data_IF_951575493974
#
_entry.id   IF_951575493974
#
_cell.length_a   1.000
_cell.length_b   1.000
_cell.length_c   1.000
_cell.angle_alpha   90.00
_cell.angle_beta   90.00
_cell.angle_gamma   90.00
#
_symmetry.space_group_name_H-M   'P 1'
#
loop_
_entity.id
_entity.type
_entity.pdbx_description
1 polymer ?
#
# COMPACT_ATOMS: atom_id res chain seq x y z
N UNK A 1 -25.06 -48.00 -3.02
CA UNK A 1 -24.47 -48.50 -4.11
C UNK A 1 -24.46 -47.00 -5.13
N UNK A 2 -23.31 -46.64 -5.52
CA UNK A 2 -22.06 -46.81 -6.03
C UNK A 2 -20.83 -45.81 -5.41
N UNK A 3 -20.00 -45.90 -5.05
CA UNK A 3 -19.05 -44.93 -4.47
C UNK A 3 -17.99 -44.50 -5.78
N UNK A 4 -17.68 -43.32 -5.43
CA UNK A 4 -16.44 -42.49 -5.74
C UNK A 4 -15.59 -42.45 -6.92
N UNK A 5 -14.77 -41.76 -7.06
CA UNK A 5 -13.82 -40.12 -7.31
C UNK A 5 -12.70 -40.22 -7.99
N UNK A 6 -11.95 -39.04 -8.05
CA UNK A 6 -11.25 -38.33 -8.37
C UNK A 6 -11.17 -37.17 -9.59
N UNK A 7 -10.60 -36.36 -9.51
CA UNK A 7 -9.70 -35.37 -9.40
C UNK A 7 -9.51 -34.26 -9.30
N UNK A 8 -8.89 -33.90 -7.98
CA UNK A 8 -8.50 -32.31 -7.91
C UNK A 8 -7.20 -31.79 -8.76
N UNK A 9 -6.73 -30.60 -9.35
CA UNK A 9 -5.27 -30.63 -9.57
C UNK A 9 -5.48 -29.10 -8.60
N UNK A 10 -4.13 -28.76 -8.13
CA UNK A 10 -3.56 -28.01 -7.18
C UNK A 10 -3.32 -26.69 -8.70
N UNK A 11 -3.38 -25.38 -8.40
CA UNK A 11 -2.59 -24.67 -8.92
C UNK A 11 -1.04 -24.13 -8.14
N UNK A 12 -0.53 -24.86 -8.05
CA UNK A 12 1.08 -23.92 -8.01
C UNK A 12 1.37 -22.74 -8.64
N UNK A 13 1.19 -21.33 -7.88
CA UNK A 13 1.48 -19.74 -8.12
C UNK A 13 3.05 -20.07 -8.13
N UNK A 14 4.04 -20.14 -9.52
CA UNK A 14 5.32 -20.26 -9.45
C UNK A 14 5.15 -18.51 -9.35
N UNK A 15 5.86 -17.36 -8.74
CA UNK A 15 6.36 -16.08 -8.70
C UNK A 15 7.53 -16.10 -9.80
N UNK A 16 6.96 -15.48 -10.90
CA UNK A 16 8.16 -14.90 -11.95
C UNK A 16 7.94 -13.40 -12.39
N UNK A 17 8.32 -12.32 -11.39
CA UNK A 17 8.45 -11.24 -12.00
C UNK A 17 9.23 -10.82 -13.41
N UNK A 18 8.85 -11.13 -14.10
CA UNK A 18 9.59 -10.74 -15.49
C UNK A 18 8.40 -9.47 -15.99
N UNK A 19 9.30 -8.31 -15.95
CA UNK A 19 9.17 -6.84 -17.24
C UNK A 19 8.79 -7.41 -18.19
N UNK A 20 7.87 -7.52 -19.11
CA UNK A 20 7.37 -7.73 -20.37
C UNK A 20 7.04 -6.35 -20.75
N UNK A 21 7.80 -5.64 -21.29
CA UNK A 21 8.29 -4.59 -22.24
C UNK A 21 7.74 -5.51 -23.11
N UNK A 22 6.65 -5.73 -23.97
CA UNK A 22 6.26 -6.05 -25.83
C UNK A 22 7.22 -5.39 -26.72
N UNK A 23 8.18 -5.94 -27.06
CA UNK A 23 9.04 -5.88 -28.19
C UNK A 23 8.46 -6.98 -29.35
N UNK A 24 7.72 -6.54 -30.48
CA UNK A 24 6.74 -6.92 -31.71
C UNK A 24 8.33 -7.66 -32.15
N UNK A 25 8.65 -9.32 -32.08
CA UNK A 25 9.63 -9.84 -32.48
C UNK A 25 9.22 -10.19 -33.84
N UNK A 26 9.90 -10.18 -34.92
CA UNK A 26 9.37 -10.28 -36.31
C UNK A 26 10.37 -10.95 -37.10
N UNK A 27 10.70 -11.99 -37.09
CA UNK A 27 11.47 -12.84 -37.48
C UNK A 27 10.67 -13.91 -38.36
N UNK A 28 10.91 -14.43 -39.90
CA UNK A 28 9.63 -15.05 -40.57
C UNK A 28 10.05 -16.29 -40.85
N UNK A 29 9.30 -17.04 -40.74
CA UNK A 29 8.90 -18.64 -41.36
C UNK A 29 9.20 -18.79 -42.59
N UNK A 30 10.08 -19.63 -43.00
CA UNK A 30 10.30 -20.41 -43.89
C UNK A 30 9.31 -20.77 -45.34
N UNK A 31 9.20 -20.39 -45.89
CA UNK A 31 8.48 -21.16 -47.56
C UNK A 31 9.17 -21.79 -48.35
N UNK A 32 8.19 -22.99 -48.99
CA UNK A 32 8.87 -23.78 -49.87
C UNK A 32 9.43 -23.23 -51.32
N UNK A 33 10.15 -24.09 -52.35
CA UNK A 33 10.46 -23.68 -53.56
C UNK A 33 9.59 -24.07 -55.30
N UNK A 34 9.54 -23.49 -55.59
CA UNK A 34 8.70 -23.70 -57.04
C UNK A 34 10.23 -23.15 -57.97
N UNK A 35 9.73 -23.54 -59.20
CA UNK A 35 10.79 -23.80 -60.05
C UNK A 35 11.58 -22.95 -61.69
N UNK A 36 12.43 -22.90 -62.15
CA UNK A 36 12.70 -21.72 -62.76
C UNK A 36 12.07 -21.12 -64.05
N UNK A 37 11.59 -20.33 -64.30
CA UNK A 37 11.80 -19.71 -65.78
C UNK A 37 12.72 -18.42 -65.91
N UNK A 38 13.65 -18.12 -66.61
CA UNK A 38 14.60 -17.48 -67.11
C UNK A 38 13.59 -16.30 -67.51
N UNK A 39 13.84 -15.27 -66.97
CA UNK A 39 13.82 -13.74 -67.38
C UNK A 39 14.52 -13.18 -66.85
N UNK A 40 15.98 -12.93 -68.31
CA UNK A 40 17.37 -12.14 -67.70
C UNK A 40 16.26 -10.37 -67.51
N UNK A 41 16.07 -9.75 -66.39
CA UNK A 41 16.33 -8.75 -66.12
C UNK A 41 17.47 -8.38 -66.52
N UNK A 42 17.98 -7.18 -66.75
CA UNK A 42 19.67 -6.12 -66.84
C UNK A 42 19.18 -6.19 -65.00
N UNK A 43 21.00 -6.81 -64.89
CA UNK A 43 21.62 -6.68 -63.00
C UNK A 43 21.72 -5.18 -63.31
N UNK A 44 20.81 -4.50 -62.64
CA UNK A 44 20.95 -3.18 -62.21
C UNK A 44 21.79 -2.85 -61.26
N UNK A 45 22.74 -2.64 -61.13
CA UNK A 45 23.90 -2.23 -60.11
C UNK A 45 23.12 -2.50 -59.20
N UNK A 46 23.68 -3.46 -57.96
CA UNK A 46 23.22 -3.60 -56.74
C UNK A 46 24.53 -2.80 -55.67
N UNK A 47 25.38 -2.18 -56.56
CA UNK A 47 26.20 -1.13 -56.00
C UNK A 47 26.19 0.54 -55.57
N UNK A 48 24.90 0.96 -55.86
CA UNK A 48 24.55 2.25 -55.58
C UNK A 48 23.20 2.14 -55.11
N UNK A 49 22.80 1.20 -54.26
CA UNK A 49 21.82 1.43 -53.74
C UNK A 49 21.87 0.71 -51.96
N UNK A 50 21.54 2.15 -51.42
CA UNK A 50 21.75 1.72 -50.19
C UNK A 50 20.78 0.79 -49.46
N UNK A 51 21.01 -0.14 -48.62
CA UNK A 51 20.82 -1.40 -48.07
C UNK A 51 19.20 -0.68 -47.17
N UNK A 52 18.17 -1.59 -47.50
CA UNK A 52 17.04 -0.88 -46.03
C UNK A 52 17.78 -0.71 -44.61
N UNK A 53 16.93 -0.45 -43.84
CA UNK A 53 16.91 -0.74 -42.28
C UNK A 53 16.18 -2.03 -42.26
N UNK A 54 16.75 -2.23 -40.90
CA UNK A 54 16.24 -3.77 -40.87
C UNK A 54 15.65 -4.27 -38.99
N UNK A 55 14.67 -5.00 -38.70
CA UNK A 55 14.40 -5.26 -37.53
C UNK A 55 13.70 -4.13 -37.10
N UNK A 56 12.62 -3.50 -37.52
CA UNK A 56 11.41 -2.55 -36.87
C UNK A 56 11.07 -2.71 -35.54
N UNK A 57 11.14 -2.25 -34.85
CA UNK A 57 10.29 -2.36 -33.73
C UNK A 57 9.39 -0.82 -32.74
N UNK A 58 8.12 -1.59 -32.77
CA UNK A 58 7.58 -0.27 -31.91
C UNK A 58 7.47 -0.44 -30.92
N UNK A 59 7.36 0.77 -29.62
CA UNK A 59 7.51 0.10 -28.23
C UNK A 59 6.22 1.27 -28.05
N UNK A 60 5.27 0.79 -27.46
CA UNK A 60 4.23 1.99 -26.86
C UNK A 60 4.10 1.39 -25.52
N UNK A 61 4.45 2.19 -24.73
CA UNK A 61 4.35 2.19 -23.48
C UNK A 61 3.46 3.68 -22.47
N UNK A 62 2.76 3.14 -22.10
CA UNK A 62 1.87 4.70 -21.44
C UNK A 62 1.91 5.65 -22.45
N UNK A 63 1.50 6.46 -22.65
CA UNK A 63 2.09 7.44 -23.46
C UNK A 63 3.14 7.48 -24.62
N UNK A 64 4.42 6.49 -24.55
CA UNK A 64 5.23 6.80 -25.41
C UNK A 64 5.31 6.21 -26.08
N UNK A 65 5.49 6.61 -27.28
CA UNK A 65 5.71 6.00 -29.01
C UNK A 65 6.70 6.28 -29.72
N UNK A 66 7.75 5.05 -29.27
CA UNK A 66 8.90 4.97 -30.28
C UNK A 66 9.38 3.93 -30.76
N UNK A 67 9.37 4.06 -33.02
CA UNK A 67 9.97 3.41 -33.41
C UNK A 67 11.58 3.34 -33.69
N UNK A 68 12.43 1.92 -33.12
CA UNK A 68 13.66 1.64 -33.69
C UNK A 68 13.71 0.51 -34.59
N UNK A 69 15.01 0.62 -35.50
CA UNK A 69 15.68 -0.01 -36.34
C UNK A 69 17.01 -0.34 -36.32
N UNK A 70 17.43 -1.26 -36.78
CA UNK A 70 19.62 -1.51 -36.82
C UNK A 70 19.41 -0.53 -38.02
N UNK A 71 21.18 0.02 -37.31
CA UNK A 71 21.58 0.59 -37.81
C UNK A 71 22.05 0.12 -39.12
N UNK A 72 22.18 1.13 -40.29
CA UNK A 72 22.42 0.66 -41.55
C UNK A 72 24.31 1.18 -41.65
N UNK A 73 24.71 -0.35 -41.78
CA UNK A 73 26.32 0.07 -41.98
C UNK A 73 26.56 -0.13 -43.35
N UNK A 74 27.77 0.88 -43.98
CA UNK A 74 28.37 0.88 -44.97
C UNK A 74 29.80 0.42 -44.86
N UNK A 75 30.53 -0.69 -45.28
CA UNK A 75 31.74 -0.94 -45.09
C UNK A 75 32.58 -0.24 -45.82
N UNK A 76 32.64 0.89 -46.46
CA UNK A 76 33.51 1.51 -47.34
C UNK A 76 33.33 3.39 -47.32
N UNK A 77 32.04 3.78 -46.84
CA UNK A 77 31.55 5.03 -46.65
C UNK A 77 31.51 5.67 -45.33
N UNK A 78 32.17 6.31 -44.70
CA UNK A 78 32.43 7.34 -44.08
C UNK A 78 31.09 8.32 -44.03
N UNK A 79 30.84 8.83 -45.10
CA UNK A 79 29.21 9.51 -44.54
C UNK A 79 28.31 9.79 -43.43
N UNK A 80 27.86 10.31 -42.69
CA UNK A 80 26.85 9.96 -41.45
C UNK A 80 25.64 9.37 -43.01
N UNK A 81 24.97 8.15 -42.49
CA UNK A 81 23.68 7.74 -42.61
C UNK A 81 22.46 8.23 -42.18
N UNK A 82 22.02 9.11 -42.84
CA UNK A 82 20.03 9.28 -42.11
C UNK A 82 18.85 8.96 -42.08
N UNK A 83 18.19 9.07 -41.60
CA UNK A 83 16.83 8.09 -42.03
C UNK A 83 16.02 9.42 -41.52
N UNK A 84 14.64 8.78 -42.35
CA UNK A 84 13.31 9.51 -42.48
C UNK A 84 12.24 8.81 -42.31
N UNK A 85 11.50 8.96 -41.93
CA UNK A 85 9.95 7.92 -41.24
C UNK A 85 8.68 8.95 -41.55
N UNK A 86 7.94 7.96 -42.08
CA UNK A 86 6.90 8.30 -43.02
C UNK A 86 5.57 7.51 -42.00
N UNK A 87 4.37 8.20 -41.96
CA UNK A 87 3.07 7.62 -41.35
C UNK A 87 2.13 7.36 -42.36
N UNK A 88 0.86 6.38 -42.01
CA UNK A 88 -0.17 6.35 -42.84
C UNK A 88 -1.29 6.18 -41.69
N UNK A 89 -2.30 6.92 -41.65
CA UNK A 89 -3.45 6.13 -40.99
C UNK A 89 -4.57 5.12 -41.75
N UNK A 90 -4.53 4.51 -41.14
CA UNK A 90 -6.25 4.26 -42.39
C UNK A 90 -7.11 4.66 -41.61
N UNK A 91 -7.47 5.91 -42.24
CA UNK A 91 -8.79 6.26 -41.70
C UNK A 91 -9.99 6.11 -42.83
N UNK A 92 -10.92 5.55 -42.59
CA UNK A 92 -11.73 5.01 -43.65
C UNK A 92 -12.58 5.98 -44.94
N UNK A 93 -11.93 6.99 -44.68
CA UNK A 93 -12.89 8.25 -45.50
C UNK A 93 -11.83 9.15 -46.03
N UNK A 94 -10.17 8.95 -46.08
CA UNK A 94 -9.27 9.65 -46.75
C UNK A 94 -8.35 8.60 -47.68
N UNK A 95 -7.87 9.60 -48.80
CA UNK A 95 -7.11 8.65 -49.30
C UNK A 95 -5.28 7.55 -48.73
N UNK A 96 -5.22 7.07 -49.22
CA UNK A 96 -3.74 6.27 -48.67
C UNK A 96 -2.70 7.23 -49.25
N UNK A 97 -2.35 8.43 -48.46
CA UNK A 97 -1.30 9.00 -48.47
C UNK A 97 -0.36 9.07 -47.78
N UNK A 98 0.70 9.09 -47.90
CA UNK A 98 1.94 8.98 -46.58
C UNK A 98 2.39 10.38 -46.27
N UNK A 99 2.57 10.33 -45.48
CA UNK A 99 2.79 11.88 -44.43
C UNK A 99 4.41 11.85 -43.88
N UNK A 100 5.17 12.91 -44.07
CA UNK A 100 6.64 12.73 -43.40
C UNK A 100 6.28 13.47 -41.79
N UNK A 101 6.47 12.49 -40.86
CA UNK A 101 6.32 13.00 -39.42
C UNK A 101 6.68 14.07 -39.08
N UNK A 102 7.78 14.84 -39.86
CA UNK A 102 8.02 16.27 -39.47
C UNK A 102 6.90 17.10 -40.27
N UNK A 103 5.94 16.83 -40.89
CA UNK A 103 4.84 17.53 -41.46
C UNK A 103 3.92 18.36 -40.09
N UNK A 104 4.34 17.62 -38.77
CA UNK A 104 3.61 18.10 -37.42
C UNK A 104 4.36 18.78 -36.86
N UNK A 105 4.64 19.96 -36.19
CA UNK A 105 5.64 20.81 -36.12
C UNK A 105 6.26 20.37 -34.67
N UNK A 106 6.29 19.43 -34.10
CA UNK A 106 6.36 19.06 -32.47
C UNK A 106 7.39 17.54 -32.56
N UNK A 107 7.20 16.71 -34.05
CA UNK A 107 8.18 15.26 -34.03
C UNK A 107 9.29 15.59 -35.39
N UNK A 108 10.18 15.65 -35.28
CA UNK A 108 11.38 15.76 -35.97
C UNK A 108 12.01 14.14 -36.28
N UNK A 109 11.35 13.59 -37.84
CA UNK A 109 11.47 12.00 -37.42
C UNK A 109 12.34 12.52 -39.03
N UNK A 110 12.63 13.50 -39.76
CA UNK A 110 13.63 13.44 -41.02
C UNK A 110 14.84 13.80 -40.66
N UNK A 111 15.72 13.15 -41.77
CA UNK A 111 17.02 13.56 -41.24
C UNK A 111 18.17 13.04 -40.07
N UNK A 112 17.33 12.02 -39.32
CA UNK A 112 17.90 11.69 -38.07
C UNK A 112 19.35 11.08 -38.52
N UNK A 113 20.23 11.34 -37.66
CA UNK A 113 21.27 10.33 -37.30
C UNK A 113 21.00 8.75 -36.38
N UNK A 114 20.08 9.43 -35.23
CA UNK A 114 19.23 7.92 -34.54
C UNK A 114 19.13 7.22 -35.14
N UNK A 115 18.97 5.69 -34.63
CA UNK A 115 18.36 4.70 -35.03
C UNK A 115 16.86 4.12 -34.21
N UNK A 116 16.22 5.60 -33.58
CA UNK A 116 15.18 5.54 -33.40
C UNK A 116 14.74 7.09 -33.12
N UNK A 117 12.90 7.12 -33.42
CA UNK A 117 12.37 7.92 -33.52
C UNK A 117 10.96 7.90 -32.58
N UNK A 118 11.07 9.11 -31.67
CA UNK A 118 10.10 9.40 -30.81
C UNK A 118 9.13 9.86 -31.32
N UNK A 119 7.96 9.65 -31.14
CA UNK A 119 6.74 10.53 -31.87
C UNK A 119 5.68 10.50 -30.83
N UNK A 120 5.89 10.20 -29.67
CA UNK A 120 5.36 10.45 -28.23
C UNK A 120 4.58 12.16 -28.52
N UNK A 121 3.15 11.90 -28.60
CA UNK A 121 2.39 13.18 -28.49
C UNK A 121 2.83 14.29 -27.88
N UNK A 122 3.19 15.08 -27.88
CA UNK A 122 3.42 16.67 -26.83
C UNK A 122 2.38 17.77 -26.82
N UNK A 123 1.81 17.92 -25.87
CA UNK A 123 1.03 19.16 -25.51
C UNK A 123 -0.20 18.36 -26.57
N UNK A 124 -1.03 19.29 -27.15
CA UNK A 124 -2.22 19.27 -27.49
C UNK A 124 -2.48 18.54 -29.10
N UNK A 125 -1.19 17.99 -29.38
CA UNK A 125 -1.08 17.13 -30.93
C UNK A 125 -1.62 16.13 -30.90
N UNK A 126 -2.85 15.97 -31.32
CA UNK A 126 -3.37 14.44 -31.76
C UNK A 126 -2.32 13.76 -32.61
N UNK A 127 -1.97 13.08 -32.26
CA UNK A 127 -1.06 11.83 -32.80
C UNK A 127 -1.49 10.34 -32.78
N UNK A 128 -1.87 9.93 -33.41
CA UNK A 128 -2.18 8.63 -33.74
C UNK A 128 -4.02 8.46 -32.96
N UNK A 129 -5.04 8.28 -34.14
CA UNK A 129 -6.18 8.11 -33.52
C UNK A 129 -5.83 6.51 -32.84
N UNK A 130 -6.43 6.20 -31.99
CA UNK A 130 -5.82 5.16 -30.73
C UNK A 130 -6.61 4.05 -31.70
N UNK A 131 -7.77 4.21 -32.05
CA UNK A 131 -8.32 3.29 -32.62
C UNK A 131 -8.41 2.57 -34.41
N UNK A 132 -7.40 3.39 -35.17
CA UNK A 132 -7.39 2.90 -36.46
C UNK A 132 -6.01 2.35 -36.46
N UNK A 133 -6.02 1.69 -37.10
CA UNK A 133 -4.22 1.04 -37.99
C UNK A 133 -3.37 2.07 -38.35
N UNK A 134 -2.52 2.33 -37.58
CA UNK A 134 -1.43 3.09 -38.17
C UNK A 134 0.15 2.63 -38.80
N UNK A 135 0.02 2.78 -39.85
CA UNK A 135 1.24 1.94 -40.74
C UNK A 135 2.81 3.13 -40.43
N UNK A 136 3.85 2.63 -40.06
CA UNK A 136 5.00 3.37 -40.57
C UNK A 136 6.07 2.90 -41.50
N UNK A 137 6.41 3.31 -41.92
CA UNK A 137 7.62 3.22 -42.70
C UNK A 137 8.93 3.88 -42.33
N UNK A 138 10.22 3.06 -42.61
CA UNK A 138 11.91 3.76 -42.53
C UNK A 138 12.27 3.79 -43.80
N UNK A 139 13.36 4.64 -43.89
CA UNK A 139 14.45 4.38 -45.09
C UNK A 139 15.20 5.19 -44.61
N UNK A 140 16.96 4.71 -45.14
CA UNK A 140 17.92 5.30 -45.52
C UNK A 140 18.23 6.46 -46.04
N UNK A 141 19.04 7.31 -45.59
CA UNK A 141 19.84 8.27 -46.97
C UNK A 141 21.41 8.77 -46.79
N UNK A 142 21.91 8.78 -47.67
CA UNK A 142 23.61 9.26 -47.67
C UNK A 142 23.20 10.29 -48.79
N UNK A 143 23.73 11.24 -48.47
CA UNK A 143 23.31 12.80 -49.67
C UNK A 143 22.37 12.02 -50.67
N UNK A 144 21.96 11.88 -51.74
CA UNK A 144 21.11 11.92 -52.44
C UNK A 144 21.15 10.12 -52.85
N UNK A 145 21.49 9.43 -52.56
CA UNK A 145 21.02 7.82 -52.17
C UNK A 145 20.05 7.81 -51.43
N UNK A 146 18.82 7.14 -51.47
CA UNK A 146 18.34 6.01 -50.56
C UNK A 146 18.14 4.63 -50.81
N UNK A 147 17.87 4.28 -49.78
CA UNK A 147 17.12 2.53 -49.73
C UNK A 147 15.82 2.73 -50.06
N UNK A 148 15.36 1.04 -50.56
CA UNK A 148 14.55 1.42 -50.43
C UNK A 148 13.34 1.24 -48.75
N UNK A 149 12.22 0.99 -48.92
CA UNK A 149 11.59 1.72 -47.52
C UNK A 149 11.42 -0.17 -46.84
N UNK A 150 11.53 0.03 -45.38
CA UNK A 150 11.14 -0.80 -44.60
C UNK A 150 10.09 -0.69 -44.20
N UNK A 151 9.13 -1.33 -44.08
CA UNK A 151 7.16 -1.09 -43.83
C UNK A 151 7.40 -2.03 -42.82
N UNK A 152 6.99 -0.95 -41.76
CA UNK A 152 6.57 -1.49 -40.59
C UNK A 152 4.67 -2.52 -40.62
N UNK A 153 4.74 -3.25 -39.94
CA UNK A 153 3.68 -4.18 -39.32
C UNK A 153 2.57 -3.13 -38.89
N UNK A 154 1.55 -3.13 -39.75
CA UNK A 154 -0.04 -2.22 -38.83
C UNK A 154 0.21 -2.57 -37.12
N UNK A 155 0.18 -1.52 -36.58
CA UNK A 155 -0.58 -1.54 -35.33
C UNK A 155 -1.89 -0.15 -34.72
N UNK A 156 -2.53 -1.18 -33.94
CA UNK A 156 -3.53 0.07 -33.57
C UNK A 156 -2.85 0.75 -31.91
N UNK A 157 -2.83 1.65 -31.51
CA UNK A 157 -2.35 1.58 -29.75
C UNK A 157 -2.86 1.37 -28.78
N UNK A 158 -4.35 1.46 -29.20
CA UNK A 158 -5.82 0.94 -28.05
C UNK A 158 -5.04 -0.79 -28.12
N UNK A 159 -4.82 -1.49 -29.04
CA UNK A 159 -4.25 -3.06 -28.86
C UNK A 159 -3.50 -3.51 -28.34
N UNK A 160 -1.88 -2.31 -29.01
CA UNK A 160 -0.67 -2.81 -28.93
C UNK A 160 0.03 -2.37 -27.78
N UNK A 161 -0.47 -1.14 -27.06
CA UNK A 161 0.09 -0.63 -25.65
C UNK A 161 0.15 -1.26 -24.89
N UNK A 162 1.21 -1.20 -24.31
CA UNK A 162 1.04 -1.50 -22.66
C UNK A 162 1.09 -0.67 -21.67
N UNK A 163 0.01 -1.03 -20.84
CA UNK A 163 -0.39 0.12 -19.77
C UNK A 163 0.58 0.00 -18.03
N UNK A 164 0.84 0.54 -17.81
CA UNK A 164 1.67 0.82 -16.34
C UNK A 164 1.09 0.47 -15.38
N UNK A 165 1.14 0.75 -14.21
CA UNK A 165 0.48 0.54 -13.54
C UNK A 165 0.10 1.98 -12.72
N UNK A 166 -0.54 2.91 -12.24
CA UNK A 166 -1.25 4.07 -11.41
C UNK A 166 0.24 4.74 -11.13
N UNK A 167 0.26 5.38 -11.00
CA UNK A 167 1.21 6.92 -10.22
C UNK A 167 0.75 7.37 -9.29
N UNK A 168 1.89 8.20 -8.24
CA UNK A 168 1.65 8.06 -7.08
C UNK A 168 0.15 7.79 -6.30
N UNK A 169 0.51 6.74 -5.57
CA UNK A 169 -0.39 5.99 -4.84
C UNK A 169 -0.21 6.03 -3.63
N UNK A 170 -1.16 7.10 -2.99
CA UNK A 170 -1.10 7.53 -1.93
C UNK A 170 -2.51 7.05 -0.90
N UNK A 171 -1.83 6.88 0.25
CA UNK A 171 -3.13 5.65 1.28
C UNK A 171 -3.39 6.22 2.68
N UNK A 172 -4.47 7.23 2.87
CA UNK A 172 -4.41 7.28 4.12
C UNK A 172 -5.48 6.46 4.86
N UNK A 173 -4.78 5.80 6.15
CA UNK A 173 -5.58 4.80 6.87
C UNK A 173 -6.56 5.79 8.07
N UNK A 174 -7.79 5.38 7.74
CA UNK A 174 -9.08 5.50 8.95
C UNK A 174 -10.03 4.52 8.97
N UNK A 175 -10.61 5.11 10.05
CA UNK A 175 -11.72 4.41 10.84
C UNK A 175 -12.11 3.14 10.12
N UNK A 176 -11.62 1.83 10.10
CA UNK A 176 -12.45 1.07 9.41
C UNK A 176 -12.44 1.21 7.99
N UNK A 177 -11.30 1.84 7.58
CA UNK A 177 -11.39 2.22 6.19
C UNK A 177 -9.82 2.66 5.37
N UNK A 178 -9.21 2.14 4.43
CA UNK A 178 -8.83 2.52 3.38
C UNK A 178 -8.83 4.16 2.48
N UNK A 179 -8.16 5.17 2.06
CA UNK A 179 -8.92 6.21 1.41
C UNK A 179 -7.94 6.08 0.85
N UNK A 180 -7.90 5.80 -0.69
CA UNK A 180 -6.32 5.80 -1.34
C UNK A 180 -7.05 7.04 -2.89
N UNK A 181 -5.53 7.58 -2.93
CA UNK A 181 -5.49 8.72 -3.67
C UNK A 181 -4.62 8.13 -4.97
N UNK A 182 -4.62 8.27 -6.51
CA UNK A 182 -3.77 7.76 -7.34
C UNK A 182 -3.98 9.10 -8.37
N UNK A 183 -2.78 9.14 -9.15
CA UNK A 183 -2.67 9.72 -10.46
C UNK A 183 -3.15 8.24 -11.62
N UNK A 184 -3.28 9.01 -12.98
CA UNK A 184 -3.47 7.71 -14.13
C UNK A 184 -2.20 7.38 -14.59
N UNK A 185 -2.01 6.28 -15.13
CA UNK A 185 -1.05 5.88 -15.52
C UNK A 185 -0.08 6.53 -16.85
N UNK A 186 -0.93 7.64 -17.39
CA UNK A 186 -0.83 8.60 -18.77
C UNK A 186 -1.85 9.46 -18.63
N UNK A 187 -1.70 11.05 -19.52
CA UNK A 187 -2.95 11.53 -19.96
C UNK A 187 -3.54 10.73 -20.92
N UNK A 188 -5.00 10.43 -20.85
CA UNK A 188 -6.02 10.47 -21.64
C UNK A 188 -6.81 11.02 -22.06
N UNK A 189 -6.70 12.42 -21.57
CA UNK A 189 -7.85 12.74 -21.97
C UNK A 189 -7.90 13.30 -23.72
N UNK A 190 -6.77 13.82 -24.01
CA UNK A 190 -6.16 13.98 -25.72
C UNK A 190 -6.88 12.90 -26.54
N UNK A 191 -7.55 11.92 -25.65
CA UNK A 191 -7.94 10.11 -26.74
C UNK A 191 -9.05 10.27 -25.93
N UNK A 192 -10.09 9.60 -27.02
CA UNK A 192 -11.40 9.11 -25.98
C UNK A 192 -11.60 7.96 -25.35
N UNK A 193 -10.35 8.11 -24.85
CA UNK A 193 -10.17 6.86 -23.53
C UNK A 193 -10.32 6.95 -22.11
N UNK A 194 -10.71 6.12 -21.44
CA UNK A 194 -10.71 6.48 -19.99
C UNK A 194 -9.92 5.23 -19.20
N UNK A 195 -9.79 5.39 -17.85
CA UNK A 195 -9.43 4.48 -17.27
C UNK A 195 -10.33 3.77 -16.47
N UNK A 196 -10.25 2.61 -15.64
CA UNK A 196 -10.81 1.76 -15.06
C UNK A 196 -9.84 1.38 -13.65
N UNK A 197 -10.36 1.58 -12.58
CA UNK A 197 -9.21 0.71 -11.59
C UNK A 197 -9.88 -0.32 -10.95
N UNK A 198 -9.38 -0.80 -10.25
CA UNK A 198 -9.28 -1.92 -9.54
C UNK A 198 -8.28 -2.04 -8.63
N UNK A 199 -8.76 -2.88 -7.11
CA UNK A 199 -8.15 -2.80 -5.99
C UNK A 199 -8.16 -3.95 -5.76
N UNK A 200 -6.83 -4.84 -5.72
CA UNK A 200 -6.69 -5.55 -4.69
C UNK A 200 -6.28 -5.71 -3.47
N UNK A 201 -6.34 -6.57 -2.80
CA UNK A 201 -6.38 -6.10 -1.20
C UNK A 201 -6.50 -7.21 -0.30
N UNK A 202 -5.70 -7.66 0.80
CA UNK A 202 -5.93 -8.78 1.77
C UNK A 202 -5.66 -8.39 2.95
N UNK A 203 -5.54 -9.08 3.95
CA UNK A 203 -5.01 -8.77 5.19
C UNK A 203 -3.92 -10.32 4.64
N UNK A 204 -2.96 -9.83 5.99
CA UNK A 204 -1.67 -10.43 5.56
C UNK A 204 -1.60 -12.04 6.08
N UNK A 205 -2.37 -12.65 6.38
CA UNK A 205 -2.78 -14.27 6.39
C UNK A 205 -4.14 -14.23 5.81
N UNK A 206 -4.81 -13.34 4.93
CA UNK A 206 -6.02 -13.28 4.39
C UNK A 206 -5.94 -14.01 2.83
N UNK A 207 -6.94 -14.29 2.21
CA UNK A 207 -7.40 -14.19 1.05
C UNK A 207 -7.49 -12.96 0.25
N UNK A 208 -6.94 -12.62 -1.14
CA UNK A 208 -7.47 -11.46 -1.80
C UNK A 208 -8.59 -11.25 -2.01
N UNK A 209 -9.24 -10.23 -2.15
CA UNK A 209 -10.29 -9.80 -2.45
C UNK A 209 -10.07 -8.42 -3.94
N UNK A 210 -10.62 -8.41 -4.40
CA UNK A 210 -10.61 -7.43 -5.37
C UNK A 210 -12.39 -6.19 -5.55
N UNK A 211 -11.82 -5.15 -5.21
CA UNK A 211 -12.74 -4.17 -5.39
C UNK A 211 -12.92 -3.38 -6.63
N UNK A 212 -13.77 -3.02 -7.14
CA UNK A 212 -13.80 -1.84 -8.79
C UNK A 212 -14.78 -2.50 -9.66
N UNK A 213 -15.05 -1.91 -10.54
CA UNK A 213 -14.41 -0.61 -11.15
C UNK A 213 -14.22 0.28 -10.93
N UNK A 214 -13.47 1.00 -10.40
CA UNK A 214 -13.50 2.58 -10.09
C UNK A 214 -13.51 3.84 -11.16
N UNK A 215 -14.06 4.66 -11.45
CA UNK A 215 -13.95 5.51 -12.38
C UNK A 215 -12.57 6.77 -11.59
N UNK A 216 -12.85 7.29 -10.63
CA UNK A 216 -12.42 7.94 -9.54
C UNK A 216 -11.19 7.82 -9.13
N UNK A 217 -10.16 8.57 -9.17
CA UNK A 217 -8.80 8.41 -8.97
C UNK A 217 -8.62 8.63 -7.50
N UNK A 218 -9.88 9.31 -6.60
CA UNK A 218 -10.33 8.63 -5.12
C UNK A 218 -11.04 7.77 -4.98
N UNK A 219 -10.21 6.41 -4.42
CA UNK A 219 -10.84 5.45 -3.80
C UNK A 219 -11.09 5.02 -2.63
N UNK A 220 -12.18 4.78 -2.05
CA UNK A 220 -12.57 4.54 -0.36
C UNK A 220 -12.72 2.78 -0.46
N UNK A 221 -11.60 1.85 0.45
CA UNK A 221 -12.00 1.12 1.14
C UNK A 221 -12.12 0.92 2.25
N UNK A 222 -14.04 0.93 2.81
CA UNK A 222 -14.66 0.89 3.57
C UNK A 222 -14.84 -0.58 3.89
N UNK A 223 -15.56 -0.70 4.88
CA UNK A 223 -15.97 -2.25 5.84
C UNK A 223 -14.59 -3.30 6.07
N UNK A 224 -13.59 -2.16 6.75
CA UNK A 224 -12.75 -3.04 7.10
C UNK A 224 -12.20 -3.54 8.73
N UNK A 225 -11.68 -4.23 9.05
CA UNK A 225 -11.10 -4.73 10.40
C UNK A 225 -10.40 -3.27 11.30
N UNK A 226 -10.89 -2.44 12.00
CA UNK A 226 -10.35 -1.88 12.87
C UNK A 226 -9.10 -2.32 13.69
N UNK A 227 -7.93 -1.49 13.28
CA UNK A 227 -6.51 -1.92 14.10
C UNK A 227 -5.92 -3.17 13.12
N UNK A 228 -5.96 -3.30 11.62
CA UNK A 228 -5.49 -4.53 11.51
C UNK A 228 -4.96 -3.94 9.79
N UNK A 229 -4.10 -4.61 9.21
CA UNK A 229 -3.03 -4.83 8.50
C UNK A 229 -3.11 -5.40 7.17
N UNK A 230 -4.18 -3.98 6.42
CA UNK A 230 -4.00 -4.79 4.89
C UNK A 230 -2.94 -4.26 3.89
N UNK A 231 -2.42 -5.27 2.76
CA UNK A 231 -1.71 -4.75 1.93
C UNK A 231 -2.74 -5.10 0.76
N UNK A 232 -2.41 -4.12 -0.28
CA UNK A 232 -2.84 -3.70 -1.81
C UNK A 232 -1.94 -3.80 -2.61
N UNK A 233 -2.55 -3.84 -3.69
CA UNK A 233 -2.23 -3.41 -5.28
C UNK A 233 -3.49 -2.74 -6.34
N UNK A 234 -2.91 -2.15 -7.08
CA UNK A 234 -4.05 -1.44 -7.71
C UNK A 234 -3.60 -1.39 -9.07
N UNK A 235 -4.92 -1.97 -10.04
CA UNK A 235 -4.89 -1.93 -11.22
C UNK A 235 -5.31 -1.09 -12.30
N UNK A 236 -4.90 -0.60 -13.06
CA UNK A 236 -5.43 0.57 -14.41
C UNK A 236 -5.92 -0.66 -15.40
N UNK A 237 -7.42 -0.02 -16.12
CA UNK A 237 -7.62 -0.94 -16.83
C UNK A 237 -7.88 0.39 -18.00
N UNK A 238 -7.57 0.71 -19.03
CA UNK A 238 -7.61 1.47 -20.28
C UNK A 238 -8.69 0.71 -20.99
N UNK A 239 -9.51 1.74 -21.22
CA UNK A 239 -10.92 1.51 -21.65
C UNK A 239 -10.87 2.93 -23.21
N UNK A 240 -11.05 2.08 -24.23
CA UNK A 240 -11.25 2.96 -25.33
C UNK A 240 -12.55 3.15 -26.21
N UNK A 241 -13.32 4.21 -25.96
CA UNK A 241 -14.87 4.35 -25.90
C UNK A 241 -14.99 4.01 -28.01
N UNK A 242 -14.74 4.23 -28.54
CA UNK A 242 -14.72 4.42 -29.91
C UNK A 242 -14.55 2.76 -30.48
N UNK A 243 -13.40 1.99 -30.01
CA UNK A 243 -13.63 0.63 -30.39
C UNK A 243 -13.71 -0.22 -29.58
N UNK A 244 -14.32 0.10 -28.52
CA UNK A 244 -14.57 -1.25 -27.27
C UNK A 244 -13.36 -2.00 -26.94
N UNK A 245 -12.54 -1.38 -27.02
CA UNK A 245 -10.88 -2.31 -26.80
C UNK A 245 -10.79 -1.49 -25.35
N UNK A 246 -10.60 -2.93 -24.48
CA UNK A 246 -10.12 -2.76 -23.00
C UNK A 246 -8.55 -3.57 -23.36
N UNK A 247 -7.76 -2.14 -22.40
CA UNK A 247 -6.38 -3.09 -21.64
C UNK A 247 -6.22 -3.10 -20.07
N UNK A 248 -5.92 -4.42 -19.89
CA UNK A 248 -5.27 -4.50 -18.61
C UNK A 248 -4.17 -3.78 -18.58
N UNK A 249 -3.80 -3.04 -17.70
CA UNK A 249 -2.28 -2.65 -17.12
C UNK A 249 -1.56 -3.35 -16.16
N UNK A 250 -1.04 -2.83 -15.96
CA UNK A 250 -0.07 -3.64 -14.71
C UNK A 250 -0.11 -3.66 -13.36
N UNK A 251 0.22 -4.21 -12.36
CA UNK A 251 -0.59 -4.61 -11.31
C UNK A 251 0.74 -3.13 -10.59
N UNK A 252 0.66 -2.37 -9.89
CA UNK A 252 1.53 -1.14 -8.72
C UNK A 252 1.99 -2.65 -7.58
N UNK A 253 3.22 -1.82 -7.40
CA UNK A 253 4.29 -2.49 -6.57
C UNK A 253 3.08 -2.99 -4.88
N UNK A 254 3.01 -4.09 -4.15
CA UNK A 254 2.69 -4.07 -2.52
C UNK A 254 2.49 -3.12 -1.58
N UNK A 255 1.98 -2.35 -1.19
CA UNK A 255 1.70 -1.67 0.02
C UNK A 255 0.52 -1.97 1.36
N UNK A 256 1.43 -1.81 2.26
CA UNK A 256 0.61 -2.21 3.14
C UNK A 256 0.68 -1.36 4.72
N UNK A 257 -0.82 -1.29 4.83
CA UNK A 257 -1.43 -0.15 5.93
C UNK A 257 -2.48 -0.67 7.02
N UNK A 258 -2.11 -0.59 8.20
CA UNK A 258 -2.96 -0.86 9.28
C UNK A 258 -4.36 0.45 9.03
N UNK A 259 -4.94 -0.37 9.68
CA UNK A 259 -6.31 0.65 9.53
C UNK A 259 -6.30 1.28 11.40
N UNK A 260 -7.32 2.48 11.36
CA UNK A 260 -6.96 3.19 12.21
C UNK A 260 -7.85 2.64 13.26
N UNK A 261 -7.70 2.68 14.70
CA UNK A 261 -9.06 2.33 15.66
C UNK A 261 -10.67 3.57 15.60
N UNK A 262 -11.49 2.77 15.42
CA UNK A 262 -13.07 3.05 15.42
C UNK A 262 -13.04 3.76 16.59
N UNK A 263 -14.67 4.58 16.06
CA UNK A 263 -15.06 4.85 17.38
C UNK A 263 -15.70 4.08 18.81
N UNK A 264 -16.29 2.79 17.75
CA UNK A 264 -16.54 1.84 18.25
C UNK A 264 -15.45 1.10 19.35
N UNK A 265 -14.69 0.74 18.92
CA UNK A 265 -13.38 0.06 19.38
C UNK A 265 -12.55 1.18 20.59
N UNK A 266 -12.60 2.38 20.58
CA UNK A 266 -12.25 3.51 21.13
C UNK A 266 -13.29 3.28 21.89
N UNK A 267 -14.70 3.48 22.03
CA UNK A 267 -15.30 3.18 23.26
C UNK A 267 -15.14 1.92 24.53
N UNK A 268 -15.18 0.81 23.47
CA UNK A 268 -15.11 -0.25 24.37
C UNK A 268 -13.76 -0.22 24.84
N UNK A 269 -12.81 0.11 24.70
CA UNK A 269 -11.28 0.11 25.53
C UNK A 269 -11.44 1.63 26.21
N UNK A 270 -12.34 2.09 26.40
CA UNK A 270 -12.47 3.06 27.53
C UNK A 270 -13.72 2.98 28.58
N UNK A 271 -14.57 1.97 27.90
CA UNK A 271 -14.84 1.36 28.93
C UNK A 271 -14.54 -0.03 29.82
N UNK A 272 -13.82 -0.79 29.15
CA UNK A 272 -12.72 -1.93 29.80
C UNK A 272 -11.85 -1.24 31.11
N UNK A 273 -11.48 -0.24 30.39
CA UNK A 273 -10.54 0.31 31.37
C UNK A 273 -11.01 0.94 32.60
N UNK A 274 -12.10 1.80 32.10
CA UNK A 274 -13.39 2.59 33.48
C UNK A 274 -13.39 1.60 34.06
N UNK A 275 -13.87 0.32 34.27
CA UNK A 275 -14.62 -0.70 34.68
C UNK A 275 -13.41 -1.58 35.31
N UNK A 276 -12.11 -1.83 34.89
CA UNK A 276 -11.49 -2.05 35.52
C UNK A 276 -10.52 -1.35 36.24
N UNK A 277 -10.76 0.46 36.28
CA UNK A 277 -9.56 1.45 37.23
C UNK A 277 -11.13 1.14 38.82
N UNK A 278 -12.35 0.97 38.60
CA UNK A 278 -13.16 1.48 39.22
C UNK A 278 -13.14 -0.69 40.31
N UNK A 279 -12.84 -1.42 39.73
CA UNK A 279 -12.92 -2.59 40.42
C UNK A 279 -11.83 -2.81 41.00
N UNK A 280 -10.44 -2.10 40.64
CA UNK A 280 -9.44 -2.04 41.45
C UNK A 280 -9.04 -1.04 42.60
N UNK A 281 -10.04 0.53 42.52
CA UNK A 281 -10.23 1.18 43.57
C UNK A 281 -11.00 0.80 44.81
N UNK A 282 -12.04 -0.16 44.34
CA UNK A 282 -13.19 -1.13 45.22
C UNK A 282 -12.53 -1.88 45.72
N UNK A 283 -11.30 -2.92 44.66
CA UNK A 283 -10.77 -3.93 46.18
C UNK A 283 -9.69 -3.16 47.08
N UNK A 284 -8.87 -1.94 46.50
CA UNK A 284 -8.35 -0.77 47.87
C UNK A 284 -8.63 -0.79 48.87
N UNK A 285 -10.51 0.43 48.43
CA UNK A 285 -11.00 0.75 49.77
C UNK A 285 -11.56 -0.60 50.32
N UNK A 286 -12.28 -2.10 49.66
CA UNK A 286 -12.19 -3.42 50.52
C UNK A 286 -10.94 -3.37 51.65
N UNK A 287 -10.18 -3.80 51.10
CA UNK A 287 -8.84 -3.76 51.98
C UNK A 287 -9.30 -2.98 52.82
N UNK A 288 -8.46 -1.75 52.72
CA UNK A 288 -8.55 -0.98 53.51
C UNK A 288 -9.66 -0.79 54.85
N UNK A 289 -10.97 -1.18 54.49
CA UNK A 289 -11.89 -1.50 55.47
C UNK A 289 -11.85 -2.66 56.25
N UNK A 290 -10.93 -3.69 55.73
CA UNK A 290 -10.74 -5.23 56.34
C UNK A 290 -9.49 -4.40 57.47
N UNK A 291 -8.97 -4.07 57.12
CA UNK A 291 -7.59 -3.24 57.90
C UNK A 291 -8.01 -2.59 58.91
N UNK A 292 -9.16 -1.62 58.69
CA UNK A 292 -9.95 -1.03 59.81
C UNK A 292 -10.64 -2.03 60.68
N UNK A 293 -11.24 -3.06 59.92
CA UNK A 293 -12.04 -3.35 61.06
C UNK A 293 -11.30 -4.60 62.07
N UNK A 294 -10.14 -5.06 61.22
CA UNK A 294 -9.33 -5.82 61.69
C UNK A 294 -8.37 -5.17 62.92
N UNK A 295 -8.19 -4.08 62.78
CA UNK A 295 -6.96 -2.62 63.95
C UNK A 295 -7.97 -2.17 64.63
N UNK A 296 -9.92 -2.45 64.71
CA UNK A 296 -10.06 -1.15 65.12
C UNK A 296 -10.22 -1.24 66.83
N UNK A 297 -9.87 -2.35 67.49
CA UNK A 297 -9.35 -1.90 69.28
C UNK A 297 -8.00 -1.91 69.10
N UNK A 298 -7.24 -1.97 68.20
CA UNK A 298 -6.15 -0.89 68.28
C UNK A 298 -5.70 0.64 68.11
N UNK A 299 -6.86 0.81 67.06
CA UNK A 299 -7.03 2.04 66.50
C UNK A 299 -7.39 2.85 67.79
N UNK A 300 -9.06 2.25 68.79
CA UNK A 300 -9.36 2.92 69.87
C UNK A 300 -8.36 3.19 70.74
N UNK A 301 -7.01 2.47 71.23
CA UNK A 301 -6.28 2.95 71.85
C UNK A 301 -5.12 3.97 71.86
N UNK A 302 -4.62 4.06 70.25
CA UNK A 302 -4.44 5.21 69.69
C UNK A 302 -5.28 6.67 69.81
N UNK A 303 -7.07 6.88 69.88
CA UNK A 303 -7.62 7.70 69.97
C UNK A 303 -8.47 8.08 71.73
N UNK A 304 -7.62 7.45 72.28
CA UNK A 304 -8.19 7.85 73.32
C UNK A 304 -7.54 9.62 73.71
N UNK A 305 -8.48 10.20 74.00
CA UNK A 305 -7.94 11.60 74.61
C UNK A 305 -7.01 11.14 75.82
N UNK A 306 -5.89 12.24 76.07
CA UNK A 306 -5.10 11.85 77.02
C UNK A 306 -6.27 12.23 78.47
N UNK A 307 -6.02 11.38 79.57
CA UNK A 307 -6.81 11.35 80.77
C UNK A 307 -6.94 12.70 81.35
N UNK A 308 -8.02 13.11 81.28
CA UNK A 308 -8.37 14.96 81.54
C UNK A 308 -8.11 14.44 83.17
N UNK A 309 -7.28 15.20 84.57
CA UNK A 309 -6.84 15.52 85.58
C UNK A 309 -8.51 15.85 85.61
N UNK A 310 -8.65 15.07 86.96
CA UNK A 310 -10.57 15.52 87.46
C UNK A 310 -10.30 16.94 88.17
N UNK A 311 -11.34 17.72 87.82
CA UNK A 311 -11.61 19.37 88.05
C UNK A 311 -11.05 19.32 89.33
N UNK A 312 -11.18 19.17 90.43
CA UNK A 312 -10.78 19.08 91.64
C UNK A 312 -8.82 19.34 91.20
N UNK A 313 -7.97 18.82 90.84
CA UNK A 313 -6.81 18.76 90.65
C UNK A 313 -6.23 20.10 89.94
N UNK A 314 -7.10 20.57 89.02
CA UNK A 314 -6.97 21.87 87.95
C UNK A 314 -7.47 22.68 88.58
N UNK A 315 -7.85 23.29 89.78
CA UNK A 315 -8.11 24.46 90.36
C UNK A 315 -6.78 24.35 91.16
N UNK A 316 -6.64 23.56 91.65
CA UNK A 316 -5.26 23.36 92.38
C UNK A 316 -3.83 23.75 91.76
N UNK A 317 -3.96 23.26 90.31
CA UNK A 317 -2.85 23.73 89.74
C UNK A 317 -2.73 25.04 89.02
N UNK A 318 -4.25 25.60 89.47
CA UNK A 318 -3.90 27.03 88.67
C UNK A 318 -3.90 28.43 89.24
N UNK A 319 -3.37 27.86 90.26
CA UNK A 319 -2.97 29.11 91.51
C UNK A 319 -2.23 28.33 92.86
N UNK A 320 -0.66 28.64 92.53
CA UNK A 320 0.38 28.37 93.26
C UNK A 320 0.44 29.05 94.19
N UNK A 321 -0.41 29.07 95.21
CA UNK A 321 0.16 30.43 96.18
C UNK A 321 -0.56 29.70 97.89
N UNK A 322 0.06 27.84 98.22
CA UNK A 322 0.31 27.51 99.28
C UNK A 322 1.73 26.71 99.24
N UNK A 323 2.13 26.44 100.17
CA UNK A 323 3.74 25.83 99.84
C UNK A 323 3.68 24.70 100.65
N UNK A 324 2.93 23.79 99.93
CA UNK A 324 2.88 22.32 100.10
C UNK A 324 3.78 21.01 99.72
N UNK A 325 4.29 21.40 98.52
CA UNK A 325 5.42 21.32 97.49
C UNK A 325 7.00 21.33 98.37
N UNK A 326 7.41 22.13 98.85
CA UNK A 326 8.61 22.42 100.25
C UNK A 326 8.53 21.08 100.83
N UNK A 327 7.45 20.86 101.59
CA UNK A 327 7.24 19.89 102.80
C UNK A 327 7.42 18.02 102.61
N UNK A 328 6.66 18.04 101.21
CA UNK A 328 7.03 16.65 100.23
C UNK A 328 8.18 16.16 100.08
N UNK A 329 9.28 17.31 99.33
CA UNK A 329 10.56 17.10 99.45
C UNK A 329 11.40 16.50 100.85
N UNK A 330 10.85 16.52 102.07
CA UNK A 330 11.86 16.71 103.16
C UNK A 330 11.02 15.70 103.65
N UNK A 331 10.12 14.44 103.60
CA UNK A 331 9.93 13.23 104.19
C UNK A 331 9.91 12.10 103.09
N UNK A 332 11.08 12.11 102.24
CA UNK A 332 11.97 10.64 101.67
C UNK A 332 12.93 10.47 102.88
N UNK A 333 12.02 8.77 103.44
CA UNK A 333 12.99 8.60 103.93
C UNK A 333 11.96 6.92 104.01
N UNK A 334 12.22 5.60 104.04
CA UNK A 334 12.11 4.32 102.89
C UNK A 334 11.39 2.99 103.54
N UNK A 335 10.22 3.27 103.36
CA UNK A 335 9.22 1.61 103.29
C UNK A 335 8.33 1.30 102.36
N UNK A 336 8.38 0.62 101.95
CA UNK A 336 7.51 -0.49 101.61
C UNK A 336 6.33 -0.65 101.69
N UNK A 337 5.88 -0.76 100.55
CA UNK A 337 4.31 -1.04 100.29
C UNK A 337 4.75 -2.05 99.36
N UNK A 338 3.49 -3.16 99.80
CA UNK A 338 3.31 -4.40 99.15
C UNK A 338 2.64 -4.34 97.94
N UNK A 339 2.80 -4.78 96.59
CA UNK A 339 2.09 -5.03 95.67
C UNK A 339 1.22 -6.24 95.69
N UNK A 340 -0.42 -6.07 95.62
CA UNK A 340 -1.32 -7.07 95.66
C UNK A 340 -1.12 -7.81 94.02
N UNK A 341 -1.14 -8.88 93.86
CA UNK A 341 -0.11 -9.57 92.44
C UNK A 341 -2.25 -10.04 92.33
N UNK A 342 -2.86 -10.08 91.25
CA UNK A 342 -3.83 -10.49 90.65
C UNK A 342 -3.68 -11.01 89.24
N UNK A 343 -3.81 -12.26 89.35
CA UNK A 343 -3.27 -13.38 88.74
C UNK A 343 -4.84 -13.43 87.61
N UNK A 344 -4.99 -13.58 86.50
CA UNK A 344 -6.01 -14.10 85.26
C UNK A 344 -5.80 -15.34 85.25
N UNK A 345 -7.21 -16.32 85.47
CA UNK A 345 -6.81 -17.89 85.09
C UNK A 345 -8.33 -17.86 83.82
N UNK A 346 -7.52 -18.37 82.60
CA UNK A 346 -8.42 -18.50 81.31
C UNK A 346 -8.81 -20.23 81.44
N UNK A 347 -10.08 -20.54 80.87
CA UNK A 347 -10.55 -22.15 80.62
C UNK A 347 -10.67 -22.32 79.17
N UNK A 348 -9.78 -23.34 78.95
CA UNK A 348 -9.72 -23.68 77.24
C UNK A 348 -11.40 -24.67 77.55
N UNK A 349 -11.69 -24.01 75.77
CA UNK A 349 -13.35 -24.21 75.72
C UNK A 349 -12.68 -25.63 74.75
N UNK A 350 -13.64 -26.69 74.23
CA UNK A 350 -13.32 -28.26 74.06
C UNK A 350 -13.10 -28.11 72.36
N UNK A 351 -13.12 -28.92 71.35
CA UNK A 351 -13.30 -29.20 70.38
C UNK A 351 -14.30 -29.48 69.83
N UNK A 352 -14.62 -29.53 68.90
CA UNK A 352 -16.00 -30.01 67.53
C UNK A 352 -14.96 -30.15 66.43
N UNK A 353 -14.47 -31.60 65.81
CA UNK A 353 -14.17 -32.01 64.48
C UNK A 353 -15.55 -32.62 63.97
N UNK A 354 -16.22 -31.97 62.75
CA UNK A 354 -17.06 -32.80 61.56
C UNK A 354 -17.43 -31.68 60.41
N UNK A 355 -16.69 -32.27 59.33
CA UNK A 355 -16.64 -32.90 58.23
C UNK A 355 -17.71 -32.76 57.61
N UNK A 356 -17.71 -32.02 56.14
CA UNK A 356 -18.35 -32.86 55.12
C UNK A 356 -17.46 -32.26 53.46
N UNK A 357 -17.10 -32.88 53.04
CA UNK A 357 -17.30 -32.58 51.32
C UNK A 357 -17.12 -33.83 50.68
N UNK A 358 -18.67 -33.90 49.79
CA UNK A 358 -19.22 -34.35 48.66
C UNK A 358 -19.34 -33.53 47.90
#
# INVERSE_FOLDING_TARGET
SRETPLNGVAYEWFDDVHLNIFVIDLSPFLSPPLPPSLVLCPFQDSLSQLPAPRNPKVRLHNAEQVLSWEPVSLSNDTRPVVYQVQHFTDARWFNSTWYDLSDKVEVKCMNITTTECDFTPKGNSVFLRPEFDTFLRVRAKVDELVSPWLTVPSFQYCRNVTVGPPENIWVTPGEGSLIIRLSSPFDVRAFSATFLYYVHYWEKAGIQQVKGPFRSTSIVLNDLKPLREYCLQIKAQLVCEKGNISRPGHLSNVSCYKTAMDAATKLQQIIVIAVGLFLFLSMLAGACFFLVLKYRGLVKYWFHSPPSIPLQIEEYLKDPAQPILEALDKDSSPKDDAWDSVSVVSFPEKEQEDVLHS
#
